data_IF_771453469568
#
_entry.id   IF_771453469568
#
_cell.length_a   1.000
_cell.length_b   1.000
_cell.length_c   1.000
_cell.angle_alpha   90.00
_cell.angle_beta   90.00
_cell.angle_gamma   90.00
#
_symmetry.space_group_name_H-M   'P 1'
#
loop_
_entity.id
_entity.type
_entity.pdbx_description
1 polymer ?
#
# COMPACT_ATOMS: atom_id res chain seq x y z
N UNK A 1 56.97 30.47 -6.61
CA UNK A 1 55.99 29.69 -7.46
C UNK A 1 56.51 28.26 -6.96
N UNK A 2 57.42 27.71 -6.02
CA UNK A 2 57.34 26.60 -5.22
C UNK A 2 55.98 26.26 -4.28
N UNK A 3 55.72 27.38 -3.56
CA UNK A 3 54.77 27.81 -2.15
C UNK A 3 53.36 27.08 -2.95
N UNK A 4 53.30 27.37 -4.35
CA UNK A 4 51.96 27.33 -4.76
C UNK A 4 51.35 26.08 -5.37
N UNK A 5 52.82 25.32 -5.94
CA UNK A 5 52.53 24.05 -5.82
C UNK A 5 52.92 22.95 -5.53
N UNK A 6 52.87 23.63 -4.04
CA UNK A 6 52.40 22.36 -2.73
C UNK A 6 51.10 22.64 -2.60
N UNK A 7 50.62 23.65 -2.29
CA UNK A 7 49.44 23.78 -2.03
C UNK A 7 48.00 23.30 -2.90
N UNK A 8 48.71 23.31 -4.34
CA UNK A 8 47.85 22.41 -5.45
C UNK A 8 48.01 20.85 -4.52
N UNK A 9 49.36 20.14 -4.42
CA UNK A 9 49.44 19.12 -4.20
C UNK A 9 48.34 18.73 -3.22
N UNK A 10 48.45 19.46 -2.22
CA UNK A 10 47.99 19.07 -0.42
C UNK A 10 46.61 19.08 -1.09
N UNK A 11 45.73 19.64 -1.86
CA UNK A 11 44.27 20.25 -2.38
C UNK A 11 43.97 18.45 -2.75
N UNK A 12 44.56 18.38 -3.64
CA UNK A 12 44.52 16.62 -4.52
C UNK A 12 44.87 15.87 -3.57
N UNK A 13 45.76 16.10 -2.59
CA UNK A 13 45.77 14.74 -1.30
C UNK A 13 44.54 14.97 -0.58
N UNK A 14 43.91 15.84 -0.03
CA UNK A 14 42.74 15.83 0.63
C UNK A 14 41.57 15.66 -0.02
N UNK A 15 41.77 15.90 -1.55
CA UNK A 15 40.34 15.29 -2.33
C UNK A 15 40.31 13.62 -2.45
N UNK A 16 41.29 13.65 -2.46
CA UNK A 16 41.82 11.63 -2.70
C UNK A 16 41.39 10.59 -1.27
N UNK A 17 41.39 11.76 -0.33
CA UNK A 17 41.29 11.29 1.67
C UNK A 17 39.81 11.16 1.55
N UNK A 18 39.44 12.32 1.08
CA UNK A 18 37.82 12.52 0.95
C UNK A 18 37.27 11.31 0.20
N UNK A 19 37.26 11.68 -0.81
CA UNK A 19 37.37 10.49 -1.67
C UNK A 19 37.07 8.87 -1.40
N UNK A 20 37.87 8.30 -0.89
CA UNK A 20 38.72 7.23 0.32
C UNK A 20 37.99 7.16 0.85
N UNK A 21 37.20 7.84 2.35
CA UNK A 21 36.38 8.38 3.16
C UNK A 21 35.33 7.72 2.72
N UNK A 22 34.33 8.68 1.97
CA UNK A 22 33.29 8.63 1.18
C UNK A 22 33.09 6.82 0.97
N UNK A 23 33.74 6.68 -0.26
CA UNK A 23 33.61 4.97 -0.75
C UNK A 23 33.93 4.31 0.39
N UNK A 24 35.15 3.86 1.80
CA UNK A 24 34.70 3.10 2.69
C UNK A 24 33.64 3.37 3.60
N UNK A 25 32.75 4.74 3.67
CA UNK A 25 31.48 5.00 4.32
C UNK A 25 30.38 4.43 3.21
N UNK A 26 30.45 4.35 1.97
CA UNK A 26 29.50 3.56 1.16
C UNK A 26 29.37 2.09 0.99
N UNK A 27 30.79 1.57 0.94
CA UNK A 27 30.98 0.05 1.69
C UNK A 27 30.36 -0.21 2.63
N UNK A 28 30.73 0.48 3.62
CA UNK A 28 30.54 -0.28 5.10
C UNK A 28 28.56 0.20 4.76
N UNK A 29 28.18 1.05 4.62
CA UNK A 29 26.84 1.29 4.79
C UNK A 29 26.00 -0.31 3.76
N UNK A 30 27.14 -0.09 2.43
CA UNK A 30 26.57 -1.56 1.49
C UNK A 30 26.36 -2.36 2.49
N UNK A 31 27.28 -3.11 3.34
CA UNK A 31 27.50 -4.28 3.99
C UNK A 31 27.07 -4.14 4.91
N UNK A 32 25.94 -3.81 5.43
CA UNK A 32 24.63 -3.09 6.47
C UNK A 32 25.98 -2.99 7.77
N UNK A 33 26.78 -2.14 7.72
CA UNK A 33 27.59 -1.39 8.86
C UNK A 33 26.94 -0.86 10.05
N UNK A 34 25.97 0.01 9.21
CA UNK A 34 24.90 0.46 10.58
C UNK A 34 23.59 -0.07 10.74
N UNK A 35 23.50 -1.64 10.68
CA UNK A 35 22.91 -2.00 11.14
C UNK A 35 22.85 -2.71 12.65
N UNK A 36 22.17 -1.68 13.59
CA UNK A 36 22.12 -2.12 14.83
C UNK A 36 21.30 -2.72 15.92
N UNK A 37 20.56 -3.93 14.73
CA UNK A 37 19.77 -4.83 14.92
C UNK A 37 20.56 -5.69 15.62
N UNK A 38 20.49 -6.47 16.90
CA UNK A 38 21.08 -7.64 17.10
C UNK A 38 20.40 -8.81 16.41
N UNK A 39 21.03 -10.12 16.06
CA UNK A 39 21.06 -10.82 15.39
C UNK A 39 19.81 -11.65 16.24
N UNK A 40 18.87 -11.78 15.55
CA UNK A 40 17.38 -12.61 16.38
C UNK A 40 17.93 -14.06 15.75
N UNK A 41 18.10 -14.70 17.41
CA UNK A 41 18.51 -16.39 16.95
C UNK A 41 17.05 -17.19 16.53
N UNK A 42 17.33 -17.99 15.57
CA UNK A 42 16.70 -18.96 14.45
C UNK A 42 16.01 -19.48 14.67
N UNK A 43 16.06 -20.47 16.21
CA UNK A 43 15.65 -21.10 17.07
C UNK A 43 14.75 -20.77 17.65
N UNK A 44 14.83 -19.76 18.46
CA UNK A 44 13.77 -18.46 18.97
C UNK A 44 12.79 -18.35 18.66
N UNK A 45 13.25 -17.78 16.92
CA UNK A 45 12.26 -17.05 16.15
C UNK A 45 11.33 -18.22 15.48
N UNK A 46 11.88 -19.23 15.16
CA UNK A 46 11.00 -20.87 14.80
C UNK A 46 10.34 -21.01 15.95
N UNK A 47 10.00 -20.85 17.09
CA UNK A 47 9.02 -21.83 18.32
C UNK A 47 8.11 -20.46 18.55
N UNK A 48 7.86 -19.23 17.32
CA UNK A 48 6.97 -18.56 17.27
C UNK A 48 6.23 -18.36 15.98
N UNK A 49 7.15 -19.01 14.82
CA UNK A 49 6.91 -18.80 13.74
C UNK A 49 6.18 -19.88 13.11
N UNK A 50 4.86 -19.15 12.89
CA UNK A 50 3.66 -20.37 12.49
C UNK A 50 3.56 -20.21 10.31
N UNK A 51 3.36 -21.46 9.81
CA UNK A 51 2.35 -20.98 8.33
C UNK A 51 1.72 -20.20 8.37
N UNK A 52 1.49 -19.51 7.16
CA UNK A 52 0.42 -18.27 6.67
C UNK A 52 -0.74 -18.76 6.81
N UNK A 53 -1.18 -19.89 6.89
CA UNK A 53 -2.11 -20.73 6.89
C UNK A 53 -3.07 -20.59 8.13
N UNK A 54 -2.05 -20.82 8.72
CA UNK A 54 -2.58 -20.78 10.76
C UNK A 54 -3.02 -19.01 11.08
N UNK A 55 -2.71 -18.43 10.51
CA UNK A 55 -2.73 -17.05 10.85
C UNK A 55 -4.38 -16.79 11.87
N UNK A 56 -4.75 -15.84 12.57
CA UNK A 56 -5.57 -15.45 13.16
C UNK A 56 -5.52 -13.96 13.34
N UNK A 57 -6.66 -13.64 13.58
CA UNK A 57 -6.58 -12.13 13.83
C UNK A 57 -7.95 -11.83 15.04
N UNK A 58 -7.35 -10.66 15.67
CA UNK A 58 -8.30 -10.56 17.17
C UNK A 58 -9.93 -10.93 16.32
N UNK A 59 -11.32 -11.48 17.08
CA UNK A 59 -12.88 -11.31 16.24
C UNK A 59 -12.99 -9.71 16.57
N UNK A 60 -12.77 -8.99 17.44
CA UNK A 60 -12.99 -7.34 17.27
C UNK A 60 -12.46 -6.43 16.50
N UNK A 61 -11.42 -7.10 15.83
CA UNK A 61 -10.95 -6.52 14.61
C UNK A 61 -12.15 -5.97 13.30
N UNK A 62 -11.76 -4.38 13.59
CA UNK A 62 -13.00 -3.99 12.15
C UNK A 62 -12.35 -3.42 10.97
N UNK A 63 -10.99 -3.07 11.16
CA UNK A 63 -9.96 -3.40 9.96
C UNK A 63 -8.84 -3.65 10.40
N UNK A 64 -8.55 -4.99 8.98
CA UNK A 64 -7.66 -5.77 9.17
C UNK A 64 -6.47 -5.46 8.24
N UNK A 65 -6.07 -5.11 8.25
CA UNK A 65 -5.03 -4.68 7.26
C UNK A 65 -3.11 -5.35 7.16
N UNK A 66 -3.27 -5.67 5.12
CA UNK A 66 -2.10 -6.14 5.62
C UNK A 66 -1.39 -5.17 4.55
N UNK A 67 0.18 -5.17 4.91
CA UNK A 67 1.17 -3.95 4.20
C UNK A 67 1.72 -4.90 3.49
N UNK A 68 2.53 -4.31 2.04
CA UNK A 68 3.51 -5.08 1.64
C UNK A 68 4.36 -4.32 1.41
N UNK A 69 5.78 -5.03 1.54
CA UNK A 69 7.32 -4.54 1.58
C UNK A 69 7.76 -3.75 0.30
N UNK A 70 6.79 -4.42 -1.02
CA UNK A 70 7.27 -3.93 -2.14
C UNK A 70 5.88 -4.18 -3.28
N UNK A 71 6.13 -3.25 -4.29
CA UNK A 71 5.00 -3.15 -4.82
C UNK A 71 5.06 -4.69 -6.11
N UNK A 72 6.31 -4.95 -6.63
CA UNK A 72 6.97 -5.73 -8.12
C UNK A 72 7.42 -7.07 -7.55
N UNK A 73 6.26 -7.95 -6.27
CA UNK A 73 6.60 -9.22 -6.14
C UNK A 73 5.40 -9.77 -6.48
N UNK A 74 5.53 -11.22 -6.67
CA UNK A 74 4.46 -12.42 -7.18
C UNK A 74 3.96 -12.02 -5.72
N UNK A 75 4.83 -13.03 -4.65
CA UNK A 75 4.44 -13.60 -3.26
C UNK A 75 3.77 -12.48 -2.76
N UNK A 76 4.14 -10.95 -2.62
CA UNK A 76 2.98 -10.37 -2.14
C UNK A 76 1.89 -10.04 -2.78
N UNK A 77 1.69 -10.07 -3.79
CA UNK A 77 0.06 -10.10 -4.41
C UNK A 77 -0.37 -11.46 -4.64
N UNK A 78 -0.13 -12.54 -4.22
CA UNK A 78 -0.84 -13.51 -3.97
C UNK A 78 -1.20 -13.70 -2.33
N UNK A 79 -0.30 -13.16 -1.63
CA UNK A 79 -0.80 -13.16 -0.10
C UNK A 79 -2.06 -12.17 0.33
N UNK A 80 -2.58 -11.29 -0.68
CA UNK A 80 -3.63 -10.77 -0.93
C UNK A 80 -4.89 -11.40 -0.64
N UNK A 81 -4.87 -12.40 -1.61
CA UNK A 81 -5.50 -13.53 -2.09
C UNK A 81 -5.88 -14.18 -1.12
N UNK A 82 -4.57 -14.92 -0.19
CA UNK A 82 -4.36 -16.35 0.66
C UNK A 82 -4.79 -15.38 2.18
N UNK A 83 -4.67 -14.39 2.28
CA UNK A 83 -4.96 -14.16 3.49
C UNK A 83 -6.18 -13.43 3.38
N UNK A 84 -6.74 -12.90 2.09
CA UNK A 84 -8.66 -12.86 2.02
C UNK A 84 -9.12 -14.30 2.11
N UNK A 85 -8.85 -14.94 1.75
CA UNK A 85 -9.61 -16.44 1.47
C UNK A 85 -9.86 -16.60 3.20
N UNK A 86 -8.91 -16.75 3.90
CA UNK A 86 -8.80 -17.24 5.30
C UNK A 86 -9.83 -15.96 5.91
N UNK A 87 -10.15 -14.74 6.08
CA UNK A 87 -10.51 -13.11 6.64
C UNK A 87 -11.97 -13.96 6.20
N UNK A 88 -12.51 -14.26 4.27
CA UNK A 88 -14.04 -14.53 4.40
C UNK A 88 -14.38 -15.57 5.39
N UNK A 89 -13.74 -17.15 5.16
CA UNK A 89 -13.69 -18.39 5.79
C UNK A 89 -14.02 -17.88 7.73
N UNK A 90 -13.08 -17.60 8.15
CA UNK A 90 -13.03 -17.42 9.13
C UNK A 90 -13.50 -16.46 10.27
N UNK A 91 -13.47 -15.09 9.53
CA UNK A 91 -14.35 -13.51 10.04
C UNK A 91 -15.04 -13.35 9.69
N UNK A 92 -15.34 -13.62 8.72
CA UNK A 92 -17.01 -13.13 8.00
C UNK A 92 -16.52 -11.57 7.02
N UNK A 93 -15.16 -11.43 7.06
CA UNK A 93 -14.93 -10.36 5.86
C UNK A 93 -15.64 -10.42 4.43
N UNK A 94 -16.70 -9.45 4.04
CA UNK A 94 -16.87 -9.47 2.75
C UNK A 94 -16.13 -8.28 1.53
N UNK A 95 -15.58 -7.20 2.64
CA UNK A 95 -14.66 -6.55 1.80
C UNK A 95 -13.24 -6.07 2.04
N UNK A 96 -13.06 -6.42 0.33
CA UNK A 96 -11.75 -6.29 -0.19
C UNK A 96 -11.43 -4.55 -0.28
N UNK A 97 -10.76 -3.77 0.46
CA UNK A 97 -10.13 -2.73 -0.07
C UNK A 97 -8.74 -2.69 -0.29
N UNK A 98 -8.44 -1.68 -1.40
CA UNK A 98 -7.04 -1.65 -1.97
C UNK A 98 -6.49 -0.02 -1.77
N UNK A 99 -5.55 -0.63 -1.86
CA UNK A 99 -4.91 0.95 -2.39
C UNK A 99 -4.45 1.25 -3.70
N UNK A 100 -5.81 1.53 -4.42
CA UNK A 100 -6.46 1.16 -5.42
C UNK A 100 -6.75 2.57 -5.72
N UNK A 101 -7.34 3.25 -6.85
CA UNK A 101 -7.89 3.99 -7.60
C UNK A 101 -9.26 4.05 -7.35
N UNK A 102 -10.58 4.73 -6.47
CA UNK A 102 -11.76 4.45 -6.19
C UNK A 102 -12.70 4.08 -7.31
N UNK A 103 -12.77 4.48 -8.45
CA UNK A 103 -13.12 4.48 -9.80
C UNK A 103 -12.80 3.49 -10.43
N UNK A 104 -11.62 3.23 -10.33
CA UNK A 104 -11.04 1.70 -10.97
C UNK A 104 -11.51 0.84 -10.32
N UNK A 105 -11.42 0.85 -8.61
CA UNK A 105 -11.87 -0.55 -7.88
C UNK A 105 -13.31 -0.87 -8.14
N UNK A 106 -14.23 0.61 -8.24
CA UNK A 106 -15.52 0.27 -8.59
C UNK A 106 -15.89 -0.61 -10.31
N UNK A 107 -15.28 -0.15 -11.05
CA UNK A 107 -14.91 -0.74 -12.28
C UNK A 107 -14.77 -2.93 -12.14
N UNK A 108 -14.06 -3.05 -11.03
CA UNK A 108 -13.63 -4.41 -10.60
C UNK A 108 -14.60 -5.05 -9.75
N UNK A 109 -15.20 -3.95 -9.03
CA UNK A 109 -16.54 -4.53 -8.27
C UNK A 109 -17.95 -4.30 -8.78
N UNK A 110 -18.10 -4.10 -10.09
CA UNK A 110 -19.08 -4.22 -11.08
C UNK A 110 -19.01 -5.41 -11.90
N UNK A 111 -17.70 -5.36 -11.94
CA UNK A 111 -17.20 -6.75 -12.75
C UNK A 111 -17.32 -8.19 -12.13
N UNK A 112 -17.09 -8.02 -10.94
CA UNK A 112 -17.48 -9.10 -9.78
C UNK A 112 -18.66 -9.46 -9.63
N UNK A 113 -19.62 -8.64 -9.83
CA UNK A 113 -21.02 -8.55 -9.50
C UNK A 113 -22.37 -8.79 -10.87
N UNK A 114 -20.93 -9.03 -12.09
CA UNK A 114 -21.92 -9.70 -13.13
C UNK A 114 -21.25 -8.89 -14.76
N UNK A 115 -21.07 -7.82 -14.36
CA UNK A 115 -20.71 -7.11 -15.54
C UNK A 115 -19.20 -7.72 -16.56
N UNK A 116 -20.16 -7.00 -17.63
CA UNK A 116 -18.81 -8.06 -19.06
C UNK A 116 -17.55 -7.92 -19.06
N UNK A 117 -16.27 -8.93 -19.68
CA UNK A 117 -15.11 -8.19 -19.90
C UNK A 117 -14.36 -9.72 -18.96
N UNK A 118 -13.42 -9.22 -18.85
CA UNK A 118 -12.23 -10.15 -17.94
C UNK A 118 -11.70 -9.81 -16.79
N UNK A 119 -11.11 -10.75 -15.98
CA UNK A 119 -10.50 -10.23 -14.61
C UNK A 119 -9.20 -9.74 -14.79
N UNK A 120 -8.49 -9.80 -16.31
CA UNK A 120 -7.39 -8.76 -16.94
C UNK A 120 -7.80 -7.61 -16.77
N UNK A 121 -8.77 -7.05 -17.57
CA UNK A 121 -9.63 -5.83 -17.94
C UNK A 121 -9.56 -5.47 -16.61
N UNK A 122 -10.61 -5.80 -15.53
CA UNK A 122 -10.95 -5.73 -14.25
C UNK A 122 -9.40 -5.14 -13.53
N UNK A 123 -8.63 -5.59 -13.60
CA UNK A 123 -7.15 -5.69 -12.86
C UNK A 123 -6.60 -4.35 -13.55
N UNK A 124 -6.75 -4.17 -15.15
CA UNK A 124 -6.07 -2.90 -15.51
C UNK A 124 -7.01 -1.97 -14.96
N UNK A 125 -7.91 -2.18 -15.33
CA UNK A 125 -9.44 -1.25 -14.69
C UNK A 125 -8.45 -0.17 -13.23
N UNK A 126 -8.06 -0.77 -11.88
CA UNK A 126 -7.37 -0.23 -11.26
C UNK A 126 -7.05 0.99 -11.18
N UNK A 127 -6.08 0.89 -12.67
CA UNK A 127 -5.30 2.27 -12.72
C UNK A 127 -4.08 2.55 -12.40
N UNK A 128 -3.46 1.71 -11.81
CA UNK A 128 -1.86 1.31 -11.15
C UNK A 128 -1.16 0.42 -11.64
N UNK A 129 -0.01 0.25 -12.83
CA UNK A 129 0.69 -0.82 -13.20
C UNK A 129 0.76 -1.66 -12.65
N UNK A 130 1.35 -1.81 -11.25
CA UNK A 130 1.54 -2.57 -9.86
C UNK A 130 0.37 -3.77 -10.20
N UNK A 131 -0.54 -3.47 -10.38
CA UNK A 131 -1.68 -4.43 -10.66
C UNK A 131 -2.77 -4.79 -11.77
N UNK A 132 -1.75 -4.55 -12.23
CA UNK A 132 -2.06 -5.71 -13.64
C UNK A 132 -1.20 -6.97 -14.17
N UNK A 133 -1.68 -7.71 -13.12
CA UNK A 133 -0.93 -8.68 -12.99
C UNK A 133 -2.22 -10.04 -13.28
N UNK A 134 -1.32 -11.30 -13.36
CA UNK A 134 -2.12 -12.50 -13.18
C UNK A 134 -2.46 -12.39 -11.62
N UNK A 135 -1.66 -12.19 -10.60
CA UNK A 135 -1.99 -12.22 -9.49
C UNK A 135 -3.05 -11.55 -8.79
N UNK A 136 -3.54 -10.63 -9.38
CA UNK A 136 -4.66 -9.57 -9.02
C UNK A 136 -6.11 -10.01 -10.08
N UNK A 137 -5.71 -10.87 -11.05
CA UNK A 137 -6.50 -10.76 -11.74
C UNK A 137 -7.46 -12.37 -11.17
N UNK A 138 -6.67 -13.13 -10.53
CA UNK A 138 -6.74 -14.38 -9.93
C UNK A 138 -7.46 -13.53 -8.55
N UNK A 139 -7.33 -13.68 -7.68
CA UNK A 139 -8.22 -12.57 -6.98
C UNK A 139 -8.84 -12.09 -7.38
N UNK A 140 -9.18 -11.12 -8.54
CA UNK A 140 -10.98 -10.42 -8.79
C UNK A 140 -11.57 -11.62 -9.02
N UNK A 141 -10.71 -12.55 -9.89
CA UNK A 141 -11.65 -14.36 -10.11
C UNK A 141 -11.95 -15.19 -9.32
N UNK A 142 -11.39 -15.37 -8.41
CA UNK A 142 -12.09 -15.84 -7.08
C UNK A 142 -12.96 -15.12 -6.32
N UNK A 143 -13.21 -13.33 -6.48
CA UNK A 143 -14.43 -12.85 -6.19
C UNK A 143 -15.91 -13.15 -6.41
N UNK A 144 -15.52 -13.00 -8.12
CA UNK A 144 -16.46 -12.91 -9.23
C UNK A 144 -17.02 -14.37 -8.54
N UNK A 145 -16.35 -15.32 -9.19
CA UNK A 145 -16.87 -17.19 -8.50
C UNK A 145 -17.35 -17.25 -7.35
N UNK A 146 -16.76 -16.38 -6.04
CA UNK A 146 -17.88 -16.58 -4.96
C UNK A 146 -19.25 -16.03 -5.13
N UNK A 147 -19.27 -14.49 -5.75
CA UNK A 147 -20.54 -13.82 -5.60
C UNK A 147 -21.21 -14.94 -6.55
N UNK A 148 -21.14 -15.54 -7.68
CA UNK A 148 -21.84 -16.38 -8.42
C UNK A 148 -22.73 -17.15 -7.42
N UNK A 149 -22.39 -17.74 -6.65
CA UNK A 149 -22.92 -18.58 -5.46
C UNK A 149 -23.44 -18.20 -4.21
N UNK A 150 -23.10 -16.74 -3.93
CA UNK A 150 -23.33 -16.48 -2.78
C UNK A 150 -24.71 -16.11 -2.08
N UNK A 151 -24.80 -16.08 -1.23
CA UNK A 151 -26.18 -15.85 -0.55
C UNK A 151 -26.80 -14.65 -1.08
N UNK A 152 -27.70 -14.48 -0.39
CA UNK A 152 -27.93 -12.37 -0.82
C UNK A 152 -27.48 -12.32 0.03
N UNK A 153 -26.73 -10.67 0.03
CA UNK A 153 -26.02 -9.73 1.17
C UNK A 153 -24.60 -10.47 1.83
N UNK A 154 -24.54 -11.82 1.50
CA UNK A 154 -23.16 -12.51 1.62
C UNK A 154 -21.94 -11.98 0.68
N UNK A 155 -22.31 -11.23 -0.80
CA UNK A 155 -21.24 -11.04 -1.86
C UNK A 155 -20.11 -10.07 -0.96
N UNK A 156 -18.92 -10.63 -1.74
CA UNK A 156 -17.77 -10.01 -1.61
C UNK A 156 -17.56 -8.76 -2.54
N UNK A 157 -17.35 -7.69 -1.68
CA UNK A 157 -17.38 -6.02 -2.47
C UNK A 157 -15.59 -5.72 -2.96
N UNK A 158 -15.37 -5.35 -3.57
CA UNK A 158 -13.95 -4.64 -4.16
C UNK A 158 -13.72 -2.99 -4.03
N UNK A 159 -13.31 -2.60 -3.10
CA UNK A 159 -13.23 -1.05 -3.12
C UNK A 159 -11.89 -0.72 -3.43
N UNK A 160 -11.85 0.90 -4.05
CA UNK A 160 -10.34 1.77 -3.62
C UNK A 160 -10.77 2.61 -2.34
N UNK A 161 -9.35 3.08 -2.07
CA UNK A 161 -9.27 4.11 -1.11
C UNK A 161 -8.72 5.27 -1.81
N UNK A 162 -7.68 5.07 -2.44
CA UNK A 162 -6.68 6.02 -3.28
C UNK A 162 -7.68 7.01 -4.43
N UNK A 163 -7.00 8.05 -4.43
CA UNK A 163 -7.92 8.92 -4.74
C UNK A 163 -7.03 9.65 -6.16
N UNK A 164 -6.07 9.32 -6.48
CA UNK A 164 -5.17 9.52 -7.73
C UNK A 164 -5.69 9.86 -9.21
N UNK A 165 -6.67 9.42 -9.94
CA UNK A 165 -7.36 8.96 -11.10
C UNK A 165 -8.56 9.58 -10.96
N UNK A 166 -8.63 10.54 -12.12
CA UNK A 166 -10.06 11.43 -12.64
C UNK A 166 -11.01 10.55 -12.90
N UNK A 167 -11.09 9.67 -14.06
CA UNK A 167 -11.62 9.12 -15.21
C UNK A 167 -12.65 8.36 -14.54
N UNK A 168 -12.43 6.88 -14.12
CA UNK A 168 -13.99 6.41 -13.69
C UNK A 168 -14.76 7.02 -12.35
N UNK A 169 -14.46 7.69 -11.50
CA UNK A 169 -15.09 8.40 -10.56
C UNK A 169 -15.69 9.78 -11.30
N UNK A 170 -15.16 10.15 -12.03
CA UNK A 170 -16.26 11.64 -12.83
C UNK A 170 -17.42 10.79 -13.62
N UNK A 171 -16.69 9.58 -14.19
CA UNK A 171 -17.96 8.37 -15.31
C UNK A 171 -18.99 8.24 -14.43
N UNK A 172 -18.63 7.71 -13.11
CA UNK A 172 -19.59 7.18 -11.92
C UNK A 172 -20.72 8.32 -11.28
N UNK A 173 -19.66 9.14 -11.56
CA UNK A 173 -20.77 10.17 -10.78
C UNK A 173 -21.55 11.21 -11.75
N UNK A 174 -21.16 11.12 -13.33
CA UNK A 174 -21.92 11.89 -14.31
C UNK A 174 -23.08 10.03 -14.03
N UNK A 175 -22.80 9.39 -14.84
CA UNK A 175 -23.95 8.27 -14.34
C UNK A 175 -25.02 8.31 -13.29
N UNK A 176 -24.71 8.90 -12.45
CA UNK A 176 -25.88 8.76 -11.07
C UNK A 176 -26.14 9.96 -11.15
N UNK A 177 -25.69 11.04 -11.68
CA UNK A 177 -26.43 12.25 -11.84
C UNK A 177 -27.68 12.13 -12.77
N UNK A 178 -27.04 11.37 -14.17
CA UNK A 178 -28.55 11.66 -14.83
C UNK A 178 -29.14 10.61 -15.23
N UNK A 179 -29.05 9.59 -14.06
CA UNK A 179 -30.16 8.60 -13.68
C UNK A 179 -31.16 9.41 -13.23
N UNK A 180 -30.74 10.48 -11.76
CA UNK A 180 -31.57 11.58 -11.11
C UNK A 180 -32.04 12.52 -11.99
N UNK A 181 -31.98 12.72 -12.99
CA UNK A 181 -32.39 13.62 -13.72
C UNK A 181 -31.51 15.17 -13.69
N UNK A 182 -30.31 14.90 -13.29
CA UNK A 182 -29.93 16.49 -12.73
C UNK A 182 -28.78 16.71 -14.30
N UNK A 183 -28.62 17.93 -14.22
CA UNK A 183 -27.55 18.60 -15.19
C UNK A 183 -26.18 18.14 -15.04
N UNK A 184 -25.78 17.49 -16.28
CA UNK A 184 -24.44 17.07 -15.66
C UNK A 184 -23.59 17.84 -16.81
N UNK A 185 -23.99 19.40 -17.10
CA UNK A 185 -23.21 19.86 -18.15
C UNK A 185 -21.34 20.48 -17.62
N UNK A 186 -21.64 20.82 -16.33
CA UNK A 186 -20.29 21.48 -15.72
C UNK A 186 -19.40 20.10 -15.68
N UNK A 187 -20.02 18.59 -15.14
CA UNK A 187 -19.34 17.39 -14.69
C UNK A 187 -18.75 17.05 -15.99
N UNK A 188 -19.54 17.14 -17.21
CA UNK A 188 -18.56 16.52 -18.39
C UNK A 188 -17.77 18.04 -18.92
N UNK A 189 -18.10 18.89 -18.52
CA UNK A 189 -16.85 19.95 -18.80
C UNK A 189 -15.71 19.30 -17.79
N UNK A 190 -15.80 19.36 -16.56
CA UNK A 190 -14.70 19.10 -15.76
C UNK A 190 -13.72 17.92 -16.23
N UNK A 191 -14.63 16.56 -16.58
CA UNK A 191 -14.65 15.19 -17.48
C UNK A 191 -13.55 15.39 -18.66
N UNK A 192 -13.84 16.49 -19.40
CA UNK A 192 -12.98 16.81 -20.57
C UNK A 192 -11.22 17.19 -20.46
N UNK A 193 -11.09 18.23 -19.49
CA UNK A 193 -9.66 18.44 -18.88
C UNK A 193 -9.10 17.22 -18.18
N UNK A 194 -8.33 16.28 -18.87
CA UNK A 194 -7.79 14.88 -18.18
C UNK A 194 -6.75 15.25 -17.48
N UNK A 195 -6.21 16.80 -17.39
CA UNK A 195 -5.45 16.90 -16.44
C UNK A 195 -5.87 18.02 -15.73
N UNK A 196 -7.09 18.43 -15.69
CA UNK A 196 -7.24 19.48 -14.73
C UNK A 196 -6.56 20.97 -14.58
N UNK A 197 -5.74 20.81 -16.25
CA UNK A 197 -5.33 22.50 -16.33
C UNK A 197 -5.91 23.47 -17.09
N UNK A 198 -7.43 23.21 -16.79
CA UNK A 198 -7.85 23.85 -17.60
C UNK A 198 -8.92 25.35 -17.30
N UNK A 199 -9.82 25.76 -17.95
CA UNK A 199 -10.02 27.10 -17.51
C UNK A 199 -10.97 27.67 -16.01
N UNK A 200 -11.26 26.03 -15.52
CA UNK A 200 -11.00 26.17 -14.05
C UNK A 200 -10.38 26.33 -13.09
N UNK A 201 -10.36 27.07 -12.36
CA UNK A 201 -9.51 27.15 -11.17
C UNK A 201 -10.31 26.31 -9.67
N UNK A 202 -9.13 25.78 -8.99
CA UNK A 202 -9.19 24.82 -8.37
C UNK A 202 -10.96 25.46 -7.00
N UNK A 203 -10.96 26.56 -6.75
CA UNK A 203 -11.80 27.04 -6.35
C UNK A 203 -13.61 26.56 -7.05
N UNK A 204 -13.56 27.16 -8.30
CA UNK A 204 -14.40 26.54 -9.35
C UNK A 204 -14.67 25.73 -8.99
N UNK A 205 -13.72 24.15 -9.18
CA UNK A 205 -14.28 22.73 -9.51
C UNK A 205 -14.60 22.63 -7.93
N UNK A 206 -13.94 22.88 -6.83
CA UNK A 206 -14.58 22.57 -5.40
C UNK A 206 -16.26 23.22 -5.49
N UNK A 207 -16.42 23.79 -5.96
CA UNK A 207 -17.71 24.58 -6.20
C UNK A 207 -18.87 23.98 -6.91
N UNK A 208 -18.31 23.40 -7.85
CA UNK A 208 -19.29 22.54 -8.90
C UNK A 208 -19.47 20.77 -8.08
N UNK A 209 -18.38 20.53 -7.52
CA UNK A 209 -18.41 19.41 -6.95
C UNK A 209 -19.17 19.28 -5.89
N UNK A 210 -19.38 20.18 -4.67
CA UNK A 210 -19.90 20.48 -3.70
C UNK A 210 -21.45 20.43 -3.81
N UNK A 211 -21.88 21.62 -4.95
CA UNK A 211 -23.25 21.80 -5.66
C UNK A 211 -23.36 20.16 -6.48
N UNK A 212 -22.98 19.92 -6.64
CA UNK A 212 -23.34 18.21 -6.89
C UNK A 212 -23.46 17.63 -5.93
N UNK A 213 -22.79 17.00 -4.87
CA UNK A 213 -22.90 16.39 -3.82
C UNK A 213 -24.06 16.86 -3.11
N UNK A 214 -24.25 17.59 -2.64
CA UNK A 214 -25.33 18.42 -2.12
C UNK A 214 -27.11 18.16 -3.32
N UNK A 215 -26.93 18.56 -4.67
CA UNK A 215 -27.76 17.84 -4.72
C UNK A 215 -28.22 16.31 -5.23
N UNK A 216 -27.55 15.69 -4.84
CA UNK A 216 -27.35 13.91 -4.84
C UNK A 216 -28.08 13.66 -3.59
N UNK A 217 -27.60 14.35 -2.38
CA UNK A 217 -27.80 14.25 -1.03
C UNK A 217 -29.62 14.68 -0.70
N UNK A 218 -29.91 15.52 -1.56
CA UNK A 218 -31.22 16.08 -1.17
C UNK A 218 -31.98 15.31 -2.19
N UNK A 219 -31.93 14.72 -3.56
CA UNK A 219 -32.57 13.99 -4.39
C UNK A 219 -32.69 12.07 -4.07
N UNK A 220 -31.70 12.02 -3.02
CA UNK A 220 -31.27 10.51 -2.53
C UNK A 220 -30.52 10.14 -3.53
N UNK A 221 -29.61 10.48 -3.78
CA UNK A 221 -28.40 9.46 -4.81
C UNK A 221 -27.62 8.48 -3.63
N UNK A 222 -27.17 7.52 -4.21
CA UNK A 222 -26.17 6.22 -3.46
C UNK A 222 -25.30 7.20 -2.72
N UNK A 223 -24.86 6.13 -1.65
CA UNK A 223 -23.99 6.75 -0.85
C UNK A 223 -22.74 6.21 -1.31
N UNK A 224 -22.68 5.74 -2.60
CA UNK A 224 -21.28 5.24 -3.26
C UNK A 224 -21.28 6.55 -4.24
N UNK A 225 -22.27 7.38 -5.11
CA UNK A 225 -22.55 8.17 -5.86
C UNK A 225 -21.90 9.72 -5.12
N UNK A 226 -22.05 9.99 -4.18
CA UNK A 226 -21.70 11.33 -3.08
C UNK A 226 -20.28 10.44 -2.56
N UNK A 227 -19.81 9.75 -2.28
CA UNK A 227 -18.82 9.71 -2.12
C UNK A 227 -17.43 9.77 -3.12
N UNK A 228 -18.20 9.24 -4.31
CA UNK A 228 -16.94 9.76 -5.87
C UNK A 228 -17.28 11.68 -5.84
N UNK A 229 -18.27 12.18 -5.63
CA UNK A 229 -18.27 13.57 -5.51
C UNK A 229 -16.69 14.12 -4.74
N UNK A 230 -16.91 12.99 -3.26
CA UNK A 230 -15.97 13.77 -2.21
C UNK A 230 -14.33 13.11 -2.93
N UNK A 231 -14.40 12.07 -3.50
CA UNK A 231 -13.06 11.18 -3.83
C UNK A 231 -12.86 12.57 -5.31
N UNK A 232 -13.13 13.18 -5.34
CA UNK A 232 -12.98 13.89 -6.55
C UNK A 232 -12.25 15.61 -6.08
N UNK A 233 -13.27 16.09 -5.07
CA UNK A 233 -12.99 17.19 -4.59
C UNK A 233 -11.48 16.37 -3.76
N UNK A 234 -10.84 15.36 -3.00
CA UNK A 234 -9.81 15.07 -2.63
C UNK A 234 -9.01 14.97 -3.58
N UNK A 235 -9.21 14.72 -4.98
CA UNK A 235 -8.27 14.65 -6.39
C UNK A 235 -8.12 15.89 -6.28
N UNK A 236 -8.94 16.95 -6.19
CA UNK A 236 -9.05 18.50 -6.92
C UNK A 236 -7.76 19.23 -6.02
N UNK A 237 -7.71 18.89 -4.64
CA UNK A 237 -7.11 19.46 -3.45
C UNK A 237 -5.83 18.63 -3.78
N UNK A 238 -5.41 18.00 -3.93
CA UNK A 238 -3.70 16.73 -4.08
C UNK A 238 -3.27 17.51 -5.55
N UNK A 239 -3.94 18.27 -6.36
CA UNK A 239 -3.49 18.80 -7.78
C UNK A 239 -2.43 19.99 -7.41
N UNK A 240 -3.22 20.78 -6.88
CA UNK A 240 -2.66 22.03 -6.03
C UNK A 240 -1.39 21.66 -4.84
N UNK A 241 -1.16 20.94 -4.97
CA UNK A 241 0.05 20.90 -3.37
C UNK A 241 1.32 20.06 -3.74
N UNK A 242 2.11 20.54 -3.46
CA UNK A 242 3.46 20.06 -3.84
C UNK A 242 3.55 18.29 -3.19
N UNK A 243 4.74 17.99 -4.11
CA UNK A 243 5.02 16.08 -3.73
C UNK A 243 5.23 16.36 -2.47
N UNK A 244 5.99 16.74 -1.41
CA UNK A 244 6.23 16.82 -0.45
C UNK A 244 5.16 16.89 0.55
N UNK A 245 3.78 17.89 0.25
CA UNK A 245 3.10 18.67 1.32
C UNK A 245 1.79 17.32 0.79
N UNK A 246 1.91 16.74 -0.39
CA UNK A 246 0.52 16.31 -0.97
C UNK A 246 0.71 14.15 -0.19
N UNK A 247 1.75 14.24 0.23
CA UNK A 247 1.43 13.12 0.31
C UNK A 247 1.19 12.81 1.47
N UNK A 248 1.02 13.90 2.68
CA UNK A 248 0.41 13.31 4.11
C UNK A 248 -0.83 13.54 4.04
N UNK A 249 -1.35 15.13 2.88
CA UNK A 249 -2.52 15.06 2.62
C UNK A 249 -3.24 13.74 1.91
N UNK A 250 -2.79 13.24 1.03
CA UNK A 250 -3.46 11.60 0.45
C UNK A 250 -3.25 10.91 1.59
N UNK A 251 -2.44 10.64 2.30
CA UNK A 251 -2.63 9.61 3.45
C UNK A 251 -3.69 10.02 4.03
N UNK A 252 -3.90 11.21 4.42
CA UNK A 252 -5.20 11.50 5.25
C UNK A 252 -7.14 10.84 4.71
N UNK A 253 -6.49 11.06 3.37
CA UNK A 253 -7.57 10.92 2.51
C UNK A 253 -7.78 9.58 2.40
N UNK A 254 -6.77 8.69 2.21
CA UNK A 254 -6.91 7.03 2.53
C UNK A 254 -7.42 6.87 3.22
N UNK A 255 -7.21 7.69 4.65
CA UNK A 255 -7.70 7.16 6.19
C UNK A 255 -8.93 7.54 6.21
N UNK A 256 -9.44 8.30 5.68
CA UNK A 256 -11.09 9.27 5.42
C UNK A 256 -11.92 8.25 4.93
N UNK A 257 -11.61 7.66 3.22
CA UNK A 257 -12.00 6.66 2.26
C UNK A 257 -11.71 5.37 3.18
N UNK A 258 -10.98 4.84 3.85
CA UNK A 258 -11.30 3.23 4.64
C UNK A 258 -12.25 3.58 5.85
N UNK A 259 -12.11 4.81 6.33
CA UNK A 259 -13.34 4.85 7.39
C UNK A 259 -14.40 4.57 7.07
N UNK A 260 -15.04 5.49 5.28
CA UNK A 260 -15.74 5.78 4.91
C UNK A 260 -16.51 4.42 4.36
N UNK A 261 -15.96 3.29 3.91
CA UNK A 261 -15.46 1.74 3.48
C UNK A 261 -16.59 0.97 4.62
N UNK A 262 -15.43 1.28 5.54
CA UNK A 262 -15.79 0.49 7.08
C UNK A 262 -16.89 0.57 7.17
N UNK A 263 -17.78 1.80 7.69
CA UNK A 263 -18.96 2.86 8.01
C UNK A 263 -19.81 2.00 6.86
N UNK A 264 -19.83 1.67 5.65
CA UNK A 264 -20.65 1.16 4.75
C UNK A 264 -21.22 -0.27 5.01
N UNK A 265 -19.88 -1.02 5.26
CA UNK A 265 -19.85 -2.47 5.52
C UNK A 265 -20.49 -2.60 6.82
N UNK A 266 -20.49 -1.99 7.73
CA UNK A 266 -21.50 -1.72 9.11
C UNK A 266 -23.07 -1.54 9.22
N UNK A 267 -23.43 -0.87 7.97
CA UNK A 267 -24.53 -0.30 7.67
C UNK A 267 -25.12 -1.62 6.65
N UNK A 268 -24.00 -2.79 5.96
CA UNK A 268 -25.07 -3.62 5.27
C UNK A 268 -24.74 -4.63 6.63
N UNK A 269 -24.63 -4.84 7.79
CA UNK A 269 -24.18 -5.86 8.79
C UNK A 269 -22.60 -6.50 8.42
N UNK A 270 -22.07 -6.45 8.03
CA UNK A 270 -20.50 -6.84 7.97
C UNK A 270 -19.76 -5.82 8.75
N UNK A 271 -18.71 -7.18 10.09
CA UNK A 271 -18.39 -6.29 11.05
C UNK A 271 -16.73 -5.83 10.77
N UNK A 272 -16.34 -6.69 9.43
CA UNK A 272 -14.96 -6.40 9.44
C UNK A 272 -14.56 -5.82 7.72
N UNK A 273 -14.04 -5.20 7.35
CA UNK A 273 -13.04 -5.14 6.06
C UNK A 273 -11.58 -5.66 6.13
N UNK A 274 -11.39 -5.87 5.37
CA UNK A 274 -9.44 -6.14 4.78
C UNK A 274 -9.29 -5.27 3.99
N UNK A 275 -7.93 -4.26 4.42
CA UNK A 275 -7.74 -3.38 3.66
C UNK A 275 -5.88 -3.88 3.38
N UNK A 276 -5.27 -3.37 1.78
CA UNK A 276 -3.99 -3.47 1.69
C UNK A 276 -3.31 -2.39 0.59
N UNK A 277 -2.21 -2.19 1.19
CA UNK A 277 -1.20 -1.05 0.84
C UNK A 277 -0.20 -1.41 1.15
N UNK A 278 0.83 -0.26 0.75
CA UNK A 278 2.27 -0.40 0.85
C UNK A 278 2.37 -0.58 2.43
N UNK A 279 3.55 -1.01 3.01
CA UNK A 279 3.90 -1.10 4.29
C UNK A 279 3.97 0.32 5.23
N UNK A 280 4.09 1.21 4.67
CA UNK A 280 4.53 2.79 5.25
C UNK A 280 2.88 2.84 4.99
N UNK A 281 1.83 2.72 4.17
CA UNK A 281 0.61 3.28 4.66
C UNK A 281 -0.44 2.95 5.52
N UNK A 282 -0.22 1.22 6.18
CA UNK A 282 -0.84 0.43 7.08
C UNK A 282 0.09 0.75 8.20
N UNK A 283 0.91 0.98 8.82
CA UNK A 283 1.74 1.10 9.53
C UNK A 283 0.74 1.69 10.85
N UNK A 284 1.07 1.40 12.23
CA UNK A 284 0.55 2.35 13.38
C UNK A 284 1.38 3.82 13.67
N UNK A 285 2.29 3.43 13.34
CA UNK A 285 3.41 4.27 13.70
C UNK A 285 4.49 4.93 12.74
N UNK A 286 4.44 6.11 13.08
CA UNK A 286 5.72 6.78 11.96
C UNK A 286 5.98 8.35 12.38
N UNK A 287 6.72 9.25 12.18
CA UNK A 287 7.41 10.45 12.35
C UNK A 287 6.07 11.30 11.55
N UNK A 288 5.36 10.80 10.13
CA UNK A 288 4.29 11.77 9.79
C UNK A 288 2.72 11.07 9.96
N UNK A 289 1.93 11.75 9.48
CA UNK A 289 0.49 11.02 10.23
C UNK A 289 0.16 10.16 8.66
N UNK A 290 0.79 9.39 8.62
CA UNK A 290 0.54 7.51 7.40
C UNK A 290 -1.01 7.23 7.34
N UNK A 291 -1.60 6.93 6.83
CA UNK A 291 -3.24 6.23 6.72
C UNK A 291 -3.37 5.44 8.39
N UNK A 292 -2.52 4.44 8.17
CA UNK A 292 -2.52 3.96 9.31
C UNK A 292 -2.47 3.91 10.53
N UNK A 293 -1.46 5.35 10.85
CA UNK A 293 -1.02 5.97 12.47
C UNK A 293 -2.51 6.71 12.39
N UNK A 294 -3.37 7.11 11.59
CA UNK A 294 -4.63 7.90 11.34
C UNK A 294 -5.97 6.89 12.42
N UNK A 295 -5.53 5.86 11.32
CA UNK A 295 -6.76 4.63 11.72
C UNK A 295 -6.51 4.19 12.90
N UNK A 296 -5.23 3.94 13.59
CA UNK A 296 -5.09 3.21 14.30
C UNK A 296 -5.71 4.62 16.17
N UNK A 297 -5.05 5.74 15.59
CA UNK A 297 -5.86 6.75 16.46
C UNK A 297 -7.37 7.02 16.41
N UNK A 298 -8.49 7.11 15.49
CA UNK A 298 -9.80 6.74 15.35
C UNK A 298 -10.29 5.12 15.59
N UNK A 299 -9.49 4.14 15.45
CA UNK A 299 -10.28 2.69 15.60
C UNK A 299 -9.38 2.62 17.11
N UNK A 300 -9.94 2.79 17.86
CA UNK A 300 -9.55 2.76 19.28
C UNK A 300 -9.20 1.34 19.65
N UNK A 301 -9.90 0.06 19.03
CA UNK A 301 -9.62 -0.80 19.26
C UNK A 301 -9.97 -2.23 18.38
N UNK A 302 -9.99 -1.24 17.06
CA UNK A 302 -10.43 -2.17 15.93
C UNK A 302 -9.27 -2.12 14.67
N UNK A 303 -8.12 -1.51 15.24
CA UNK A 303 -7.44 -2.05 14.04
C UNK A 303 -6.23 -2.75 14.35
N UNK A 304 -5.99 -3.72 13.19
CA UNK A 304 -5.21 -5.08 13.43
C UNK A 304 -4.22 -4.88 11.94
N UNK A 305 -3.08 -5.06 12.05
CA UNK A 305 -2.01 -4.90 10.91
C UNK A 305 -0.73 -5.63 10.74
N UNK A 306 -0.48 -6.63 9.80
CA UNK A 306 -0.23 -7.02 9.24
C UNK A 306 0.59 -6.88 8.24
N UNK A 307 2.16 -6.75 8.75
CA UNK A 307 3.13 -6.31 7.72
C UNK A 307 3.71 -7.30 7.69
N UNK A 308 5.01 -6.73 6.39
CA UNK A 308 5.33 -8.25 5.65
C UNK A 308 6.87 -7.75 5.42
N UNK A 309 7.58 -8.58 5.36
CA UNK A 309 9.14 -8.13 4.95
C UNK A 309 9.69 -9.28 4.22
N UNK A 310 11.02 -9.27 3.81
CA UNK A 310 11.69 -10.47 3.00
C UNK A 310 13.25 -10.21 3.31
N UNK A 311 14.14 -11.38 3.02
CA UNK A 311 15.31 -11.74 3.39
C UNK A 311 16.20 -10.94 2.25
N UNK A 312 15.63 -11.64 0.78
CA UNK A 312 15.73 -11.45 -0.44
C UNK A 312 15.14 -11.40 -1.59
N UNK A 313 14.98 -10.07 -2.08
CA UNK A 313 13.90 -9.97 -3.18
C UNK A 313 15.06 -10.01 -4.39
N UNK A 314 13.91 -10.22 -5.42
CA UNK A 314 13.61 -9.99 -7.23
C UNK A 314 12.88 -9.44 -7.71
N UNK A 315 12.73 -7.63 -7.31
CA UNK A 315 12.23 -6.76 -7.75
C UNK A 315 11.02 -6.31 -9.33
N UNK A 316 10.63 -6.48 -9.76
CA UNK A 316 9.85 -6.07 -10.84
C UNK A 316 9.77 -4.40 -10.02
N UNK A 317 10.60 -3.16 -10.96
CA UNK A 317 10.83 -1.87 -10.68
C UNK A 317 10.72 -1.18 -11.88
N UNK A 318 9.93 0.51 -12.05
CA UNK A 318 10.33 0.99 -12.94
C UNK A 318 11.65 1.62 -13.02
N UNK A 319 11.74 1.82 -14.42
CA UNK A 319 13.26 2.12 -14.66
C UNK A 319 13.07 4.13 -14.98
N UNK A 320 14.82 4.35 -15.44
CA UNK A 320 14.55 5.89 -15.49
C UNK A 320 12.98 6.43 -16.35
N UNK A 321 12.49 5.28 -17.06
CA UNK A 321 11.63 5.93 -18.01
C UNK A 321 10.74 4.79 -17.66
N UNK A 322 9.38 5.57 -17.08
CA UNK A 322 8.43 4.89 -16.61
C UNK A 322 7.66 3.96 -17.51
N UNK A 323 8.07 3.99 -18.41
CA UNK A 323 7.59 2.68 -19.75
C UNK A 323 8.23 1.18 -19.51
N UNK A 324 9.37 1.55 -18.65
CA UNK A 324 10.29 0.59 -18.63
C UNK A 324 10.37 0.09 -17.38
N UNK A 325 10.07 -1.36 -17.65
CA UNK A 325 10.46 -2.19 -15.82
C UNK A 325 11.93 -2.68 -15.87
N UNK A 326 12.41 -3.12 -14.78
CA UNK A 326 13.09 -3.91 -14.77
C UNK A 326 13.67 -4.63 -13.67
N UNK A 327 14.05 -5.73 -13.26
CA UNK A 327 14.25 -6.72 -11.99
C UNK A 327 15.22 -6.28 -11.87
N UNK A 328 14.88 -5.88 -10.25
CA UNK A 328 16.22 -5.57 -9.15
C UNK A 328 16.26 -6.36 -8.45
N UNK A 329 17.55 -6.56 -7.58
CA UNK A 329 17.69 -7.67 -6.48
C UNK A 329 18.04 -6.79 -5.27
N UNK A 330 17.54 -6.80 -3.67
CA UNK A 330 17.75 -6.14 -2.86
C UNK A 330 17.43 -7.14 -1.44
N UNK A 331 18.55 -6.57 -0.49
CA UNK A 331 18.12 -7.38 1.21
C UNK A 331 17.65 -6.62 1.75
N UNK A 332 16.70 -7.11 2.71
CA UNK A 332 16.11 -6.11 3.71
C UNK A 332 17.06 -5.86 4.58
N UNK A 333 17.86 -7.02 4.81
CA UNK A 333 18.71 -7.00 6.27
C UNK A 333 17.96 -6.75 7.55
N UNK A 334 16.51 -7.09 7.57
CA UNK A 334 16.12 -7.28 8.74
C UNK A 334 16.46 -8.67 9.04
N UNK A 335 17.05 -8.39 11.15
CA UNK A 335 17.07 -9.36 11.52
C UNK A 335 15.77 -10.80 11.45
N UNK A 336 14.74 -10.29 11.69
CA UNK A 336 13.66 -11.15 11.96
C UNK A 336 13.69 -12.35 10.49
N UNK A 337 13.36 -11.39 9.65
CA UNK A 337 13.72 -12.01 8.36
C UNK A 337 15.15 -12.86 8.03
N UNK A 338 16.10 -12.55 8.51
CA UNK A 338 17.46 -13.30 8.19
C UNK A 338 16.83 -14.54 9.24
N UNK A 339 16.19 -14.45 10.18
CA UNK A 339 15.96 -15.43 11.20
C UNK A 339 15.05 -16.60 10.67
N UNK A 340 14.21 -16.24 9.54
CA UNK A 340 13.18 -17.16 9.08
C UNK A 340 13.82 -17.86 8.25
N UNK A 341 15.04 -17.07 7.32
CA UNK A 341 16.08 -18.05 6.24
C UNK A 341 16.47 -18.75 7.18
N UNK A 342 17.30 -18.76 8.47
CA UNK A 342 18.24 -19.48 8.57
C UNK A 342 17.83 -20.73 9.53
N UNK A 343 16.27 -20.16 9.59
CA UNK A 343 15.27 -21.20 10.39
C UNK A 343 15.08 -22.18 9.18
N UNK A 344 15.11 -22.06 8.15
CA UNK A 344 14.85 -22.79 6.24
C UNK A 344 13.54 -22.74 6.29
N UNK A 345 12.60 -21.54 6.70
CA UNK A 345 11.22 -21.24 6.42
C UNK A 345 11.23 -20.37 4.85
N UNK A 346 10.52 -21.15 4.35
CA UNK A 346 10.20 -20.26 2.82
C UNK A 346 9.05 -19.22 2.93
N UNK A 347 8.12 -18.97 4.02
CA UNK A 347 7.56 -18.01 4.01
C UNK A 347 6.88 -18.68 5.87
N UNK A 348 6.32 -17.69 6.59
CA UNK A 348 6.00 -17.80 7.90
C UNK A 348 5.15 -16.54 8.33
N UNK A 349 4.61 -16.35 9.12
CA UNK A 349 3.57 -15.61 10.54
C UNK A 349 4.14 -15.81 11.52
N UNK A 350 4.50 -14.17 11.74
CA UNK A 350 5.16 -14.20 13.55
C UNK A 350 3.83 -13.27 14.19
N UNK A 351 3.20 -13.38 14.80
CA UNK A 351 2.29 -12.82 15.91
C UNK A 351 2.86 -12.39 17.20
N UNK A 352 3.64 -10.99 17.07
CA UNK A 352 4.20 -10.09 17.96
C UNK A 352 3.12 -10.06 19.23
N UNK A 353 1.79 -10.28 19.75
CA UNK A 353 1.01 -10.29 20.85
C UNK A 353 1.55 -11.62 21.28
N UNK A 354 2.03 -12.53 20.83
CA UNK A 354 2.40 -14.15 21.50
C UNK A 354 3.25 -14.44 22.05
N UNK A 355 4.65 -13.44 21.56
CA UNK A 355 5.93 -13.31 22.32
C UNK A 355 5.62 -12.76 23.65
N UNK A 356 6.20 -13.45 24.38
CA UNK A 356 6.72 -12.45 26.05
C UNK A 356 7.31 -11.43 25.92
N UNK A 357 7.11 -10.21 26.17
CA UNK A 357 7.49 -9.15 26.42
C UNK A 357 9.57 -8.78 26.66
N UNK A 358 9.43 -9.59 28.07
CA UNK A 358 10.51 -9.71 28.58
C UNK A 358 11.43 -10.90 28.54
N UNK A 359 11.11 -11.52 27.13
CA UNK A 359 11.54 -12.13 26.02
C UNK A 359 13.12 -11.82 25.34
N UNK A 360 14.06 -12.41 24.99
CA UNK A 360 14.83 -11.76 23.98
C UNK A 360 14.22 -11.38 22.69
N UNK A 361 13.46 -12.36 21.80
CA UNK A 361 12.89 -11.71 21.22
C UNK A 361 11.84 -10.91 21.21
N UNK A 362 10.97 -10.75 22.21
CA UNK A 362 9.95 -9.71 22.59
C UNK A 362 10.64 -8.48 22.61
N UNK A 363 12.03 -8.53 23.38
CA UNK A 363 12.83 -6.78 23.19
C UNK A 363 13.44 -6.36 22.19
N UNK A 364 13.16 -7.80 21.01
CA UNK A 364 14.23 -7.50 19.73
C UNK A 364 13.25 -6.95 18.54
N UNK A 365 12.45 -7.38 19.05
CA UNK A 365 10.53 -7.37 17.91
C UNK A 365 10.48 -5.44 18.83
N UNK A 366 10.56 -4.75 19.22
CA UNK A 366 10.36 -3.82 20.46
C UNK A 366 11.43 -2.50 20.40
N UNK A 367 12.57 -3.20 19.73
CA UNK A 367 13.82 -2.42 19.24
C UNK A 367 13.96 -2.08 17.96
N UNK A 368 14.46 -0.39 17.63
CA UNK A 368 14.74 0.05 16.00
C UNK A 368 15.80 -1.47 15.60
N UNK A 369 15.00 -1.71 14.31
CA UNK A 369 15.68 -2.31 13.72
C UNK A 369 15.50 -1.95 11.92
N UNK A 370 15.96 -2.47 11.08
CA UNK A 370 15.73 -1.95 9.82
C UNK A 370 14.77 -3.16 9.15
N UNK A 371 14.08 -3.00 8.02
CA UNK A 371 13.12 -3.11 7.67
C UNK A 371 13.03 -3.00 6.32
N UNK A 372 12.48 -3.93 4.81
CA UNK A 372 12.88 -3.94 3.60
C UNK A 372 11.37 -2.80 3.46
N UNK A 373 11.60 -1.80 3.03
CA UNK A 373 10.14 -1.03 1.94
C UNK A 373 10.51 -0.76 0.63
N UNK A 374 10.00 -0.88 -0.43
CA UNK A 374 10.42 -0.98 -1.87
C UNK A 374 8.86 -0.39 -2.07
N UNK A 375 8.68 1.19 -2.93
CA UNK A 375 8.04 2.00 -3.63
C UNK A 375 8.22 1.43 -5.24
N UNK A 376 7.53 2.20 -5.44
CA UNK A 376 7.14 2.39 -7.57
C UNK A 376 8.08 3.04 -7.20
N UNK A 377 9.53 3.47 -7.27
CA UNK A 377 10.41 4.19 -7.52
C UNK A 377 11.71 3.30 -7.54
N UNK A 378 12.95 3.81 -8.34
CA UNK A 378 13.96 2.61 -8.94
C UNK A 378 15.03 4.00 -8.50
N UNK A 379 16.30 4.08 -8.05
CA UNK A 379 17.48 4.71 -8.29
C UNK A 379 18.88 4.39 -8.04
N UNK A 380 19.99 4.21 -9.48
CA UNK A 380 20.97 3.45 -8.90
C UNK A 380 21.58 3.77 -7.62
N UNK A 381 21.32 4.35 -6.80
CA UNK A 381 21.68 5.14 -5.55
C UNK A 381 21.11 4.09 -4.63
N UNK A 382 19.91 3.17 -4.90
CA UNK A 382 19.44 2.38 -3.96
C UNK A 382 20.46 1.22 -3.79
N UNK A 383 21.26 0.86 -4.61
CA UNK A 383 22.10 -0.34 -4.54
C UNK A 383 23.47 -0.30 -4.17
N UNK A 384 23.87 1.19 -3.77
CA UNK A 384 24.91 1.92 -2.54
C UNK A 384 24.67 2.66 -1.64
N UNK A 385 23.00 2.77 -1.48
CA UNK A 385 23.22 3.38 0.29
C UNK A 385 21.45 2.37 0.24
N UNK A 386 21.83 1.49 0.70
CA UNK A 386 20.77 0.70 1.50
C UNK A 386 19.58 1.55 2.36
N UNK A 387 19.92 2.35 3.21
CA UNK A 387 18.81 2.60 3.52
C UNK A 387 18.26 3.79 3.08
N UNK A 388 17.71 3.90 1.83
CA UNK A 388 17.21 4.53 0.87
C UNK A 388 16.06 3.71 0.92
N UNK A 389 16.03 2.08 1.11
CA UNK A 389 14.82 1.35 0.82
C UNK A 389 14.65 0.10 1.83
N UNK A 390 14.86 0.85 3.09
CA UNK A 390 14.70 0.30 4.36
C UNK A 390 14.24 1.44 5.53
N UNK A 391 13.31 1.11 6.07
CA UNK A 391 13.02 1.70 7.42
C UNK A 391 13.78 1.04 8.66
N UNK A 392 13.80 2.18 9.11
CA UNK A 392 14.16 2.20 10.92
C UNK A 392 13.59 2.24 12.11
N UNK A 393 12.93 1.16 12.29
CA UNK A 393 11.27 1.41 13.05
C UNK A 393 11.20 0.34 13.86
N UNK A 394 10.85 0.18 15.08
CA UNK A 394 10.52 -1.31 15.63
C UNK A 394 9.60 -2.12 14.80
N UNK A 395 9.45 -3.35 14.76
CA UNK A 395 8.40 -3.95 13.86
C UNK A 395 6.96 -4.34 15.04
N UNK A 396 7.29 -4.32 16.17
CA UNK A 396 6.08 -4.60 16.93
C UNK A 396 5.10 -3.74 17.87
N UNK A 397 5.99 -2.22 17.19
CA UNK A 397 5.19 -0.67 17.12
C UNK A 397 4.52 -0.49 16.14
N UNK A 398 5.28 -0.73 15.32
CA UNK A 398 4.33 -0.64 13.76
C UNK A 398 3.19 -1.56 13.17
N UNK A 399 3.41 -3.14 14.05
CA UNK A 399 2.56 -3.95 13.15
C UNK A 399 2.21 -4.94 14.33
N UNK A 400 0.97 -5.65 14.13
CA UNK A 400 0.58 -6.64 14.95
C UNK A 400 0.96 -7.66 15.30
N UNK A 401 1.15 -8.60 14.05
CA UNK A 401 1.88 -9.38 13.47
C UNK A 401 2.97 -9.05 12.67
N UNK A 402 3.47 -9.92 11.23
CA UNK A 402 4.18 -10.05 10.03
C UNK A 402 4.37 -11.07 9.70
N UNK A 403 4.62 -11.33 7.98
CA UNK A 403 4.47 -12.42 7.48
C UNK A 403 6.11 -12.24 6.84
N UNK A 404 6.73 -13.24 6.69
CA UNK A 404 7.83 -13.21 6.13
C UNK A 404 8.48 -13.98 5.31
N UNK A 405 8.67 -13.42 3.48
CA UNK A 405 8.77 -14.17 2.99
C UNK A 405 10.42 -14.19 2.24
N UNK A 406 11.04 -15.20 2.52
CA UNK A 406 12.57 -15.27 2.45
C UNK A 406 13.14 -14.82 1.39
N UNK A 407 12.77 -15.51 0.19
CA UNK A 407 13.01 -15.23 -0.96
C UNK A 407 11.79 -14.49 -2.07
N UNK A 408 11.58 -13.27 -2.08
CA UNK A 408 10.57 -12.93 -3.14
C UNK A 408 10.82 -13.05 -4.51
N UNK A 409 10.13 -13.08 -5.67
CA UNK A 409 10.08 -13.55 -7.56
C UNK A 409 9.38 -11.75 -8.10
N UNK A 410 10.09 -11.89 -8.67
CA UNK A 410 9.22 -10.62 -9.92
C UNK A 410 8.00 -10.95 -10.12
N UNK A 411 6.96 -10.16 -9.86
CA UNK A 411 5.87 -10.47 -10.68
C UNK A 411 5.39 -9.79 -12.14
N UNK A 412 4.89 -10.43 -13.00
CA UNK A 412 5.16 -9.96 -14.41
C UNK A 412 3.58 -8.73 -14.71
N UNK A 413 3.64 -8.02 -15.18
CA UNK A 413 3.26 -6.74 -15.15
C UNK A 413 2.77 -6.88 -16.71
N UNK A 414 1.38 -7.18 -16.99
CA UNK A 414 0.87 -7.07 -18.17
C UNK A 414 0.49 -5.68 -19.13
N UNK A 415 -0.12 -5.56 -20.52
CA UNK A 415 0.32 -4.96 -21.55
C UNK A 415 -0.71 -3.77 -20.30
N UNK A 416 -0.70 -2.07 -21.20
CA UNK A 416 -1.52 -1.36 -20.91
C UNK A 416 -2.44 -1.59 -21.69
#
# INVERSE_FOLDING_TARGET
MKKKARRFKIRYILWGLCGAIVLAALVFIRFGGFSTGESVNPIAFAAYAEPVESMTVPEDARIIALGEATHGNAEFQRLKLEVFKQLVERNGVRAFALEGDCGGCEQVNRYIHGSSGTAQEAAAAIGFAIYRTDEMAELISYMRRYNDDAPEGEDLRFYGFDMQRLAYSMSFLTEACEELGMDTTDLRSLAEDENWRSEYDISTRMMILSQVKEALEDKGGSPQAIHFAEVLMQYAELQTLTTSDGGAVRDRYMADNVQWISRQEQLSGHGSIFVTGHNSHVAKWGSLDSMGKLLSKNASNGYYVIGTDFYKTRCNMPARRPERRTTQVFYSHDPFAKAAKLAGLDSCWLDFGRIPENSELGRQAAAYTYMGTLGESYSPLMRILPPSYRMFQPPAVLYDSMIFVTEATPTKIGAA
#
